data_IF_326172187887
#
_entry.id   IF_326172187887
#
_cell.length_a   1.000
_cell.length_b   1.000
_cell.length_c   1.000
_cell.angle_alpha   90.00
_cell.angle_beta   90.00
_cell.angle_gamma   90.00
#
_symmetry.space_group_name_H-M   'P 1'
#
loop_
_entity.id
_entity.type
_entity.pdbx_description
1 polymer ?
#
# COMPACT_ATOMS: atom_id res chain seq x y z
N UNK A 1 30.44 3.47 -0.82
CA UNK A 1 29.32 3.23 -0.12
C UNK A 1 27.93 3.38 0.11
N UNK A 2 27.42 4.62 -0.78
CA UNK A 2 26.56 5.10 -0.94
C UNK A 2 25.08 4.27 -1.73
N UNK A 3 25.45 3.69 -2.87
CA UNK A 3 24.55 2.92 -4.15
C UNK A 3 23.45 1.59 -3.03
N UNK A 4 24.15 1.46 -2.19
CA UNK A 4 23.08 0.57 -1.00
C UNK A 4 22.50 1.30 -0.43
N UNK A 5 22.74 2.28 0.04
CA UNK A 5 22.28 2.86 1.33
C UNK A 5 20.60 3.27 0.61
N UNK A 6 20.50 3.88 -0.39
CA UNK A 6 18.97 4.50 -0.60
C UNK A 6 17.73 3.15 -1.19
N UNK A 7 18.38 1.92 -1.65
CA UNK A 7 17.49 0.76 -1.86
C UNK A 7 16.71 0.68 -0.22
N UNK A 8 18.19 0.11 0.56
CA UNK A 8 18.00 -0.14 1.81
C UNK A 8 16.99 0.39 2.06
N UNK A 9 16.71 1.89 2.08
CA UNK A 9 16.12 3.10 3.02
C UNK A 9 14.49 2.88 2.35
N UNK A 10 14.18 2.48 1.00
CA UNK A 10 13.28 1.93 0.48
C UNK A 10 13.00 0.84 1.11
N UNK A 11 13.46 -0.28 1.10
CA UNK A 11 13.02 -1.57 1.56
C UNK A 11 12.93 -1.79 3.03
N UNK A 12 13.13 -0.61 4.12
CA UNK A 12 13.03 -0.59 5.15
C UNK A 12 11.49 0.19 5.43
N UNK A 13 11.17 1.55 4.57
CA UNK A 13 10.05 2.37 4.32
C UNK A 13 8.87 1.14 4.01
N UNK A 14 9.16 0.22 3.33
CA UNK A 14 7.98 -0.48 2.33
C UNK A 14 7.73 -1.57 3.80
N UNK A 15 8.78 -2.39 4.87
CA UNK A 15 8.36 -2.77 5.48
C UNK A 15 7.53 -2.43 6.96
N UNK A 16 8.52 -1.14 6.84
CA UNK A 16 7.49 -0.52 8.33
C UNK A 16 6.17 0.14 7.72
N UNK A 17 5.53 -0.37 7.03
CA UNK A 17 4.04 -0.06 6.58
C UNK A 17 3.40 -1.26 7.33
N UNK A 18 3.87 -2.49 7.11
CA UNK A 18 3.12 -3.50 7.92
C UNK A 18 1.93 -3.93 6.95
N UNK A 19 1.97 -3.60 5.98
CA UNK A 19 1.17 -4.05 4.84
C UNK A 19 1.01 -6.12 4.58
N UNK A 20 -0.15 -6.39 4.17
CA UNK A 20 0.07 -7.92 3.72
C UNK A 20 0.96 -8.16 2.69
N UNK A 21 1.46 -9.20 2.49
CA UNK A 21 2.13 -9.07 1.20
C UNK A 21 0.88 -8.95 -0.12
N UNK A 22 -0.59 -9.83 -0.08
CA UNK A 22 -1.39 -9.59 -0.88
C UNK A 22 -2.15 -8.07 -1.07
N UNK A 23 -2.05 -7.81 0.28
CA UNK A 23 -2.32 -6.08 0.30
C UNK A 23 -1.53 -4.82 -1.11
N UNK A 24 -0.51 -5.50 -1.00
CA UNK A 24 0.41 -4.68 -1.35
C UNK A 24 0.19 -5.27 -3.65
N UNK A 25 -0.78 -6.28 -3.53
CA UNK A 25 -1.24 -5.82 -4.86
C UNK A 25 -2.01 -4.86 -5.77
N UNK A 26 -1.09 -3.91 -5.68
CA UNK A 26 -1.74 -2.65 -6.41
C UNK A 26 -2.15 -2.47 -7.11
N UNK A 27 -2.14 -3.10 -8.75
CA UNK A 27 -2.66 -3.19 -9.95
C UNK A 27 -3.62 -4.54 -9.77
N UNK A 28 -3.48 -5.46 -8.61
CA UNK A 28 -4.86 -6.14 -8.83
C UNK A 28 -4.99 -7.36 -9.66
N UNK A 29 -3.70 -7.46 -10.32
CA UNK A 29 -3.07 -8.79 -11.36
C UNK A 29 -3.27 -10.22 -10.33
N UNK A 30 -3.45 -10.35 -9.03
CA UNK A 30 -3.48 -11.33 -8.13
C UNK A 30 -2.34 -11.99 -8.02
N UNK A 31 -1.19 -11.24 -8.13
CA UNK A 31 -0.02 -11.48 -7.57
C UNK A 31 0.63 -10.27 -6.79
N UNK A 32 2.14 -10.38 -6.17
CA UNK A 32 2.52 -9.40 -5.23
C UNK A 32 3.75 -9.48 -6.20
N UNK A 33 4.58 -8.35 -6.67
CA UNK A 33 6.00 -8.22 -7.07
C UNK A 33 6.58 -7.24 -6.38
N UNK A 34 8.48 -7.71 -6.85
CA UNK A 34 9.25 -6.49 -5.69
C UNK A 34 8.76 -5.57 -5.98
N UNK A 35 8.69 -4.86 -7.29
CA UNK A 35 8.24 -2.97 -7.36
C UNK A 35 7.23 -2.79 -6.43
N UNK A 36 5.98 -3.56 -6.31
CA UNK A 36 4.94 -3.02 -5.81
C UNK A 36 5.17 -3.06 -4.60
N UNK A 37 6.48 -4.18 -4.06
CA UNK A 37 6.85 -4.01 -2.57
C UNK A 37 7.36 -3.22 -2.16
N UNK A 38 8.24 -2.08 -3.11
CA UNK A 38 9.15 -1.35 -3.02
C UNK A 38 8.03 0.14 -2.79
N UNK A 39 6.99 0.45 -3.95
CA UNK A 39 6.28 0.89 -4.25
C UNK A 39 5.33 1.48 -2.91
N UNK A 40 5.45 0.15 -1.58
CA UNK A 40 4.61 0.26 -0.56
C UNK A 40 5.39 1.68 0.36
N UNK A 41 6.35 1.82 0.14
CA UNK A 41 7.19 2.47 0.63
C UNK A 41 6.78 4.25 0.83
N UNK A 42 6.14 4.55 -0.47
CA UNK A 42 5.71 5.80 -0.81
C UNK A 42 3.82 5.44 -0.74
N UNK A 43 3.31 4.20 -0.15
CA UNK A 43 2.22 4.42 -0.47
C UNK A 43 1.50 4.05 1.17
N UNK A 44 0.59 5.18 1.35
CA UNK A 44 -0.63 5.29 3.05
C UNK A 44 -1.70 4.74 2.57
N UNK A 45 -2.33 4.67 3.99
CA UNK A 45 -3.97 4.44 3.99
C UNK A 45 -4.47 4.88 4.82
N UNK A 46 -5.71 5.49 4.37
CA UNK A 46 -6.69 6.74 5.15
C UNK A 46 -8.11 5.90 5.16
N UNK A 47 -9.20 5.37 6.23
CA UNK A 47 -10.13 5.10 6.47
C UNK A 47 -11.11 6.39 5.92
N UNK A 48 -11.61 5.74 4.81
CA UNK A 48 -12.74 7.14 4.19
C UNK A 48 -14.47 6.82 4.09
N UNK A 49 -15.34 6.92 4.87
CA UNK A 49 -16.69 7.13 4.70
C UNK A 49 -17.54 7.37 2.92
N UNK A 50 -17.97 6.30 2.48
CA UNK A 50 -18.44 6.21 1.15
C UNK A 50 -20.25 5.92 1.24
N UNK A 51 -20.71 7.15 1.64
CA UNK A 51 -22.45 6.76 2.03
C UNK A 51 -22.17 6.17 3.96
N UNK A 52 -22.56 4.64 3.91
CA UNK A 52 -22.73 3.74 5.21
C UNK A 52 -21.50 2.88 5.21
N UNK A 53 -21.34 3.05 4.17
CA UNK A 53 -19.58 2.07 4.24
C UNK A 53 -18.18 2.83 4.31
N UNK A 54 -17.42 1.84 5.26
CA UNK A 54 -16.23 2.18 5.40
C UNK A 54 -14.94 1.75 4.79
N UNK A 55 -14.23 2.46 4.02
CA UNK A 55 -13.23 2.46 2.82
C UNK A 55 -11.79 2.45 3.27
N UNK A 56 -11.42 1.82 3.00
CA UNK A 56 -9.83 2.14 3.09
C UNK A 56 -9.14 2.69 1.90
N UNK A 57 -8.88 3.72 1.62
CA UNK A 57 -8.11 4.50 0.51
C UNK A 57 -6.61 4.67 0.65
N UNK A 58 -5.95 3.52 -0.18
CA UNK A 58 -4.26 3.97 -0.33
C UNK A 58 -4.11 5.15 -1.46
N UNK A 59 -3.62 5.92 -1.03
CA UNK A 59 -2.90 7.44 -2.11
C UNK A 59 -1.73 7.45 -1.83
N UNK A 60 -1.02 7.55 -2.53
CA UNK A 60 0.26 8.06 -3.17
C UNK A 60 1.17 8.83 -2.16
N UNK A 61 1.97 9.01 -1.24
CA UNK A 61 2.59 10.14 -0.40
C UNK A 61 3.38 11.53 -1.14
N UNK A 62 3.47 11.46 -2.63
CA UNK A 62 4.10 12.07 -3.12
C UNK A 62 3.21 13.33 -3.53
N UNK A 63 1.83 12.80 -3.57
CA UNK A 63 0.96 13.77 -4.15
C UNK A 63 -0.85 13.56 -3.70
N UNK A 64 -0.63 12.41 -3.00
CA UNK A 64 -1.92 11.79 -1.78
C UNK A 64 -3.21 11.50 -3.53
N UNK A 65 -2.58 11.37 -4.50
CA UNK A 65 -3.68 10.95 -5.12
C UNK A 65 -4.04 9.23 -5.52
N UNK A 66 -5.01 9.16 -5.08
CA UNK A 66 -5.77 7.86 -4.93
C UNK A 66 -5.04 6.41 -5.99
N UNK A 67 -4.12 5.22 -5.23
CA UNK A 67 -4.05 4.83 -6.25
C UNK A 67 -5.06 3.16 -5.94
N UNK A 68 -5.59 2.65 -4.99
CA UNK A 68 -6.50 2.01 -4.76
C UNK A 68 -7.39 2.67 -3.76
N UNK A 69 -8.90 2.21 -3.68
CA UNK A 69 -9.92 2.31 -2.91
C UNK A 69 -10.97 1.10 -2.39
N UNK A 70 -10.40 0.09 -1.33
CA UNK A 70 -11.12 -1.11 -1.25
C UNK A 70 -12.21 -0.72 0.10
N UNK A 71 -13.35 -0.86 -0.38
CA UNK A 71 -15.05 -1.20 0.06
C UNK A 71 -15.62 -2.29 0.31
N UNK A 72 -16.30 -2.72 1.59
CA UNK A 72 -16.89 -3.87 2.10
C UNK A 72 -16.22 -4.63 2.62
N UNK A 73 -16.89 -5.53 2.72
CA UNK A 73 -16.12 -7.24 3.49
C UNK A 73 -14.44 -7.52 3.01
N UNK A 74 -14.05 -7.08 2.45
CA UNK A 74 -12.71 -7.12 1.91
C UNK A 74 -11.65 -6.99 2.78
N UNK A 75 -11.96 -5.57 3.30
CA UNK A 75 -11.30 -4.83 4.18
C UNK A 75 -11.14 -5.64 5.80
N UNK A 76 -11.89 -6.54 5.92
CA UNK A 76 -11.89 -7.03 7.06
C UNK A 76 -11.51 -8.52 7.28
N UNK A 77 -11.06 -9.36 6.33
CA UNK A 77 -10.42 -10.49 6.18
C UNK A 77 -9.21 -10.41 5.91
N UNK A 78 -8.48 -9.50 5.57
CA UNK A 78 -6.98 -9.66 4.96
C UNK A 78 -6.13 -9.89 6.60
N UNK A 79 -5.78 -10.40 7.37
CA UNK A 79 -4.94 -10.17 8.32
C UNK A 79 -3.41 -9.83 7.70
#
# INVERSE_FOLDING_TARGET
>A
MLILAYPAYIALGALARSYGWREMDWNSDGRTTLSEFLASADIAKRSIERGQDVCWEYYALKDGLPVRTDCGLRVFIRP
#
